data_IF_185105357891
#
_entry.id   IF_185105357891
#
_cell.length_a   1.000
_cell.length_b   1.000
_cell.length_c   1.000
_cell.angle_alpha   90.00
_cell.angle_beta   90.00
_cell.angle_gamma   90.00
#
_symmetry.space_group_name_H-M   'P 1'
#
loop_
_entity.id
_entity.type
_entity.pdbx_description
1 polymer ?
#
# COMPACT_ATOMS: atom_id res chain seq x y z
N UNK A 1 -14.48 -6.19 -0.12
CA UNK A 1 -15.14 -5.73 -0.88
C UNK A 1 -15.23 -4.49 -2.09
N UNK A 2 -14.84 -3.41 -1.39
CA UNK A 2 -14.47 -2.12 -2.16
C UNK A 2 -13.95 -1.77 -3.31
N UNK A 3 -12.83 -2.47 -3.61
CA UNK A 3 -11.66 -2.51 -5.25
C UNK A 3 -12.42 -3.42 -6.15
N UNK A 4 -12.92 -4.56 -5.48
CA UNK A 4 -13.50 -5.64 -6.77
C UNK A 4 -14.64 -4.92 -7.43
N UNK A 5 -15.15 -3.97 -7.68
CA UNK A 5 -16.27 -3.39 -8.22
C UNK A 5 -15.28 -2.40 -9.56
N UNK A 6 -14.28 -2.08 -9.06
CA UNK A 6 -13.68 -1.01 -9.48
C UNK A 6 -12.40 -1.74 -10.90
N UNK A 7 -11.86 -2.67 -10.40
CA UNK A 7 -11.62 -4.12 -10.75
C UNK A 7 -12.26 -4.65 -12.48
N UNK A 8 -13.34 -5.17 -11.94
CA UNK A 8 -13.74 -5.98 -12.84
C UNK A 8 -14.70 -5.01 -13.97
N UNK A 9 -15.36 -3.82 -13.04
CA UNK A 9 -15.93 -2.67 -14.49
C UNK A 9 -14.12 -2.25 -15.72
N UNK A 10 -13.30 -1.56 -14.98
CA UNK A 10 -12.15 -1.32 -15.54
C UNK A 10 -11.76 -2.50 -16.59
N UNK A 11 -11.46 -3.78 -16.51
CA UNK A 11 -11.02 -5.06 -17.11
C UNK A 11 -12.11 -5.22 -18.29
N UNK A 12 -13.74 -4.76 -17.77
CA UNK A 12 -14.55 -5.01 -18.98
C UNK A 12 -14.35 -3.87 -19.76
N UNK A 13 -14.32 -2.25 -19.59
CA UNK A 13 -14.25 -1.16 -20.29
C UNK A 13 -12.77 -1.37 -21.18
N UNK A 14 -11.48 -2.03 -20.64
CA UNK A 14 -10.47 -2.36 -21.49
C UNK A 14 -10.76 -3.40 -22.58
N UNK A 15 -11.77 -4.22 -22.49
CA UNK A 15 -11.99 -5.31 -23.52
C UNK A 15 -12.71 -5.21 -24.37
N UNK A 16 -13.58 -4.24 -23.95
CA UNK A 16 -14.88 -3.66 -25.38
C UNK A 16 -13.63 -2.71 -26.07
N UNK A 17 -12.85 -2.22 -25.50
CA UNK A 17 -11.98 -1.15 -26.19
C UNK A 17 -11.44 -1.53 -26.83
N UNK A 18 -10.39 -2.73 -26.53
CA UNK A 18 -9.31 -3.62 -27.50
C UNK A 18 -10.60 -4.33 -28.49
N UNK A 19 -11.60 -4.83 -28.24
CA UNK A 19 -12.16 -5.50 -29.58
C UNK A 19 -12.63 -4.30 -30.47
N UNK A 20 -12.91 -3.22 -30.27
CA UNK A 20 -13.13 -2.24 -31.07
C UNK A 20 -12.13 -1.50 -32.08
N UNK A 21 -10.72 -2.61 -31.80
CA UNK A 21 -9.25 -1.61 -32.48
C UNK A 21 -8.70 -0.80 -31.62
N UNK A 22 -9.49 0.11 -30.64
CA UNK A 22 -8.19 0.59 -29.83
C UNK A 22 -6.96 0.05 -28.83
N UNK A 23 -6.25 1.17 -29.50
CA UNK A 23 -5.06 1.06 -28.49
C UNK A 23 -4.97 1.69 -26.79
N UNK A 24 -5.22 0.54 -25.86
CA UNK A 24 -5.95 0.76 -24.38
C UNK A 24 -4.41 0.28 -23.42
N UNK A 25 -4.05 1.38 -22.79
CA UNK A 25 -3.20 0.99 -21.92
C UNK A 25 -4.15 1.08 -20.22
N UNK A 26 -3.81 -0.08 -20.10
CA UNK A 26 -4.78 -0.40 -18.54
C UNK A 26 -3.75 0.28 -16.94
N UNK A 27 -4.11 1.13 -16.86
CA UNK A 27 -3.33 1.46 -15.03
C UNK A 27 -3.75 0.85 -13.65
N UNK A 28 -3.13 0.41 -12.73
CA UNK A 28 -3.86 0.53 -11.69
C UNK A 28 -2.85 1.71 -10.57
N UNK A 29 -3.63 2.77 -10.75
CA UNK A 29 -2.97 3.76 -9.63
C UNK A 29 -3.41 3.28 -7.85
N UNK A 30 -2.39 3.01 -8.10
CA UNK A 30 -2.08 2.19 -6.37
C UNK A 30 -1.88 3.72 -5.17
N UNK A 31 -2.54 3.53 -4.24
CA UNK A 31 -2.49 4.11 -3.09
C UNK A 31 -1.58 4.11 -2.43
N UNK A 32 -0.27 3.96 -2.60
CA UNK A 32 0.33 3.79 -1.91
C UNK A 32 1.42 5.10 -1.84
N UNK A 33 1.25 6.25 -1.14
CA UNK A 33 1.38 7.57 -0.83
C UNK A 33 0.52 7.98 0.25
N UNK A 34 0.99 9.21 1.17
CA UNK A 34 0.22 9.78 2.14
C UNK A 34 0.73 9.26 3.51
N UNK A 35 -0.71 9.58 4.42
CA UNK A 35 -0.30 9.89 6.19
C UNK A 35 -0.63 8.30 6.36
N UNK A 36 -1.34 7.31 5.37
CA UNK A 36 -1.67 6.02 5.53
C UNK A 36 -0.41 4.96 5.67
N UNK A 37 0.37 6.05 4.34
CA UNK A 37 1.91 4.80 4.69
C UNK A 37 2.70 4.75 5.66
N UNK A 38 2.86 6.72 6.44
CA UNK A 38 2.99 7.24 7.51
C UNK A 38 2.91 6.21 8.78
N UNK A 39 1.63 6.02 8.79
CA UNK A 39 0.52 4.72 10.17
C UNK A 39 1.33 3.57 9.67
N UNK A 40 1.23 2.96 8.61
CA UNK A 40 1.80 1.54 8.21
C UNK A 40 3.54 1.74 8.58
N UNK A 41 4.07 2.73 8.78
CA UNK A 41 5.53 2.91 8.94
C UNK A 41 5.79 3.00 10.22
N UNK A 42 5.15 3.61 10.85
CA UNK A 42 4.70 3.86 12.25
C UNK A 42 4.61 2.16 13.19
N UNK A 43 3.63 1.83 12.72
CA UNK A 43 2.95 0.46 12.85
C UNK A 43 4.09 -0.85 13.02
N UNK A 44 4.75 -0.47 11.40
CA UNK A 44 6.04 -1.89 11.58
C UNK A 44 7.39 -1.51 12.31
N UNK A 45 7.30 -0.59 13.00
CA UNK A 45 8.52 -0.38 13.79
C UNK A 45 8.22 -0.26 14.85
N UNK A 46 6.89 -0.56 15.71
CA UNK A 46 6.45 -1.66 16.63
C UNK A 46 5.99 -2.50 16.65
N UNK A 47 5.31 -3.12 15.97
CA UNK A 47 4.91 -4.28 15.35
C UNK A 47 5.28 -4.73 13.74
N UNK A 48 6.31 -4.52 13.52
CA UNK A 48 6.94 -5.68 12.17
C UNK A 48 7.52 -7.08 12.40
N UNK A 49 7.46 -7.81 11.52
CA UNK A 49 8.33 -8.69 12.04
C UNK A 49 8.87 -9.13 10.19
N UNK A 50 10.33 -9.12 10.09
CA UNK A 50 11.05 -9.04 8.81
C UNK A 50 10.61 -10.58 8.34
N UNK A 51 10.68 -11.46 9.11
CA UNK A 51 10.44 -12.86 8.99
C UNK A 51 8.86 -12.97 8.38
N UNK A 52 8.00 -12.48 8.53
CA UNK A 52 6.36 -12.24 8.17
C UNK A 52 6.10 -11.57 6.91
N UNK A 53 7.01 -10.54 6.79
CA UNK A 53 7.58 -9.57 5.57
C UNK A 53 7.77 -10.44 4.45
N UNK A 54 8.72 -11.56 4.63
CA UNK A 54 9.04 -12.69 3.24
C UNK A 54 8.29 -13.80 3.49
N UNK A 55 7.54 -13.98 4.29
CA UNK A 55 6.39 -15.36 4.39
C UNK A 55 5.33 -14.75 3.54
N UNK A 56 3.95 -13.49 4.61
CA UNK A 56 3.17 -13.47 3.96
C UNK A 56 3.13 -12.31 4.17
N UNK A 57 3.51 -11.56 3.37
CA UNK A 57 3.69 -9.63 3.38
C UNK A 57 2.47 -9.47 3.33
N UNK A 58 1.46 -8.90 2.77
CA UNK A 58 0.18 -8.38 2.58
C UNK A 58 -0.74 -9.05 4.06
N UNK A 59 -1.01 -10.26 4.26
CA UNK A 59 -1.53 -10.44 5.26
C UNK A 59 -0.84 -9.53 7.02
N UNK A 60 0.48 -9.67 6.73
CA UNK A 60 1.25 -8.91 7.82
C UNK A 60 1.59 -7.64 7.76
N UNK A 61 1.31 -6.71 6.73
CA UNK A 61 1.03 -5.46 6.77
C UNK A 61 -0.14 -5.17 6.82
N UNK A 62 -1.44 -6.00 6.32
CA UNK A 62 -2.63 -5.60 6.94
C UNK A 62 -2.68 -5.76 8.29
N UNK A 63 -1.95 -6.84 9.12
CA UNK A 63 -2.27 -6.97 10.07
C UNK A 63 -1.87 -5.66 11.26
N UNK A 64 -0.52 -5.39 10.73
CA UNK A 64 0.41 -4.35 11.57
C UNK A 64 -0.37 -2.75 11.19
N UNK A 65 -0.80 -2.72 10.17
CA UNK A 65 -1.90 -1.62 10.05
C UNK A 65 -3.12 -1.13 10.95
N UNK A 66 -3.71 -2.27 10.89
CA UNK A 66 -4.54 -2.50 11.59
C UNK A 66 -4.72 -2.12 13.45
N UNK A 67 -3.56 -2.66 13.97
CA UNK A 67 -2.69 -2.48 15.03
C UNK A 67 -2.25 -1.11 15.35
N UNK A 68 -1.77 -0.51 14.12
CA UNK A 68 -1.52 1.07 14.09
C UNK A 68 -2.93 1.86 14.29
N UNK A 69 -3.62 1.50 13.72
CA UNK A 69 -4.76 2.28 13.73
C UNK A 69 -5.20 2.61 15.14
N UNK A 70 -5.69 1.41 15.56
CA UNK A 70 -6.27 0.72 16.97
C UNK A 70 -5.28 1.45 18.09
N UNK A 71 -3.28 1.32 18.20
CA UNK A 71 -3.17 1.79 18.70
C UNK A 71 -2.88 3.07 19.26
N UNK A 72 -2.53 3.78 17.63
CA UNK A 72 -2.08 5.12 17.56
C UNK A 72 -3.35 6.06 17.17
N UNK A 73 -4.55 5.60 15.95
CA UNK A 73 -5.08 6.12 15.39
C UNK A 73 -6.08 6.82 16.09
N UNK A 74 -6.38 7.14 17.14
CA UNK A 74 -7.40 7.99 17.90
C UNK A 74 -6.44 8.90 19.01
N UNK A 75 -5.13 8.90 18.83
CA UNK A 75 -4.01 9.70 19.44
C UNK A 75 -3.43 10.76 18.83
N UNK A 76 -3.19 12.25 19.14
CA UNK A 76 -3.02 13.00 18.47
C UNK A 76 -1.88 13.16 18.29
N UNK A 77 -0.99 12.50 19.30
CA UNK A 77 1.04 12.11 19.16
C UNK A 77 1.10 10.85 17.80
N UNK A 78 0.01 9.97 17.91
CA UNK A 78 0.26 9.17 16.61
C UNK A 78 -0.23 9.94 15.54
N UNK A 79 -1.19 10.57 15.46
CA UNK A 79 -1.66 10.94 14.21
C UNK A 79 -0.01 11.81 13.72
N UNK A 80 0.05 12.91 14.65
CA UNK A 80 1.24 13.58 14.18
C UNK A 80 2.27 12.70 14.11
N UNK A 81 3.01 11.79 14.57
CA UNK A 81 3.68 10.79 14.15
C UNK A 81 4.01 10.52 12.87
N UNK A 82 2.63 9.60 12.32
CA UNK A 82 2.34 9.30 11.58
C UNK A 82 2.42 10.36 10.04
N UNK A 83 2.02 11.44 10.14
CA UNK A 83 2.29 12.87 9.10
C UNK A 83 3.62 13.15 9.38
N UNK A 84 4.29 13.34 10.06
CA UNK A 84 5.69 13.36 10.10
C UNK A 84 6.65 12.58 9.39
N UNK A 85 6.09 11.13 9.60
CA UNK A 85 6.86 10.09 8.52
C UNK A 85 6.90 9.87 7.37
N UNK A 86 5.20 10.43 6.82
CA UNK A 86 4.83 10.68 5.44
C UNK A 86 5.80 11.74 4.82
N UNK A 87 5.95 12.78 5.79
CA UNK A 87 6.21 13.76 5.41
C UNK A 87 8.14 13.51 4.81
N UNK A 88 9.15 12.72 5.91
CA UNK A 88 10.24 12.23 5.67
C UNK A 88 10.09 11.50 3.97
N UNK A 89 9.23 10.68 4.43
CA UNK A 89 9.40 9.69 3.01
C UNK A 89 9.25 10.73 2.05
N UNK A 90 8.26 11.44 1.66
CA UNK A 90 8.12 12.10 0.79
C UNK A 90 9.06 13.60 0.75
N UNK A 91 9.88 13.90 1.58
CA UNK A 91 11.46 14.67 1.50
C UNK A 91 12.78 14.19 0.95
N UNK A 92 12.34 12.73 1.16
CA UNK A 92 13.40 11.61 0.97
C UNK A 92 14.84 11.82 2.07
N UNK A 93 14.18 12.64 3.08
CA UNK A 93 14.99 12.68 4.15
C UNK A 93 15.73 11.68 5.55
N UNK A 94 14.67 10.17 5.16
CA UNK A 94 15.17 9.46 5.85
C UNK A 94 15.34 8.01 4.42
N UNK A 95 16.52 7.55 4.18
CA UNK A 95 16.65 7.03 3.09
C UNK A 95 15.78 5.25 3.63
N UNK A 96 16.11 5.31 5.01
CA UNK A 96 16.04 3.84 5.35
C UNK A 96 14.02 3.64 5.21
N UNK A 97 13.44 4.89 4.86
CA UNK A 97 12.02 4.62 5.18
C UNK A 97 11.54 4.18 3.89
N UNK A 98 12.82 5.10 2.56
CA UNK A 98 12.27 4.72 1.03
C UNK A 98 12.84 3.60 1.06
N UNK A 99 13.30 2.73 1.67
CA UNK A 99 13.83 1.66 1.26
C UNK A 99 12.85 0.58 1.81
N UNK A 100 12.23 1.16 2.92
CA UNK A 100 10.84 0.22 3.83
C UNK A 100 9.88 0.03 2.62
N UNK A 101 9.47 1.16 2.50
CA UNK A 101 8.30 1.71 1.50
C UNK A 101 8.25 1.08 0.11
N UNK A 102 9.43 0.66 -0.56
CA UNK A 102 9.93 0.60 -1.83
C UNK A 102 9.80 -1.52 -1.37
N UNK A 103 10.44 -1.97 -0.62
CA UNK A 103 9.76 -3.37 -0.19
C UNK A 103 8.59 -3.41 -0.17
N UNK A 104 7.55 -2.69 0.92
CA UNK A 104 6.12 -3.09 1.10
C UNK A 104 5.50 -2.80 -0.28
N UNK A 105 5.90 -2.01 -1.57
CA UNK A 105 5.40 -1.70 -3.33
C UNK A 105 5.71 -3.21 -3.21
N UNK A 106 7.02 -3.34 -3.35
CA UNK A 106 7.54 -4.58 -4.15
C UNK A 106 6.72 -6.12 -3.85
N UNK A 107 6.72 -6.27 -2.68
CA UNK A 107 5.67 -7.26 -2.10
C UNK A 107 4.26 -7.22 -2.58
N UNK A 108 3.68 -6.14 -2.27
CA UNK A 108 2.15 -5.53 -2.76
C UNK A 108 1.69 -5.78 -4.54
N UNK A 109 3.30 -5.62 -5.11
CA UNK A 109 2.64 -5.73 -6.40
C UNK A 109 2.72 -7.13 -6.50
N UNK A 110 3.75 -8.14 -6.11
CA UNK A 110 3.84 -9.15 -6.74
C UNK A 110 2.46 -10.07 -6.42
N UNK A 111 1.80 -10.11 -5.33
CA UNK A 111 0.79 -10.21 -4.87
C UNK A 111 -0.19 -9.90 -5.59
N UNK A 112 -0.76 -8.42 -6.20
CA UNK A 112 -1.40 -8.10 -7.29
C UNK A 112 -1.80 -8.52 -8.13
N UNK A 113 -0.39 -8.54 -8.72
CA UNK A 113 -0.24 -9.81 -9.48
C UNK A 113 -1.05 -11.29 -10.14
N UNK A 114 -0.63 -11.54 -8.72
CA UNK A 114 -1.20 -13.10 -9.13
C UNK A 114 -2.92 -13.08 -9.32
N UNK A 115 -3.15 -12.18 -7.90
CA UNK A 115 -4.73 -11.71 -7.65
C UNK A 115 -5.51 -10.98 -8.68
N UNK A 116 -4.86 -11.07 -10.33
CA UNK A 116 -5.53 -10.11 -11.43
C UNK A 116 -4.81 -10.63 -12.18
N UNK A 117 -4.03 -11.78 -12.36
CA UNK A 117 -3.70 -12.75 -13.57
C UNK A 117 -4.80 -13.38 -14.09
#
# INVERSE_FOLDING_TARGET
MGHFRATVVGNFVKNINLAAGNRVTAINYLGDWGTQLGMLCLGYSHFGNPHLLETDPLKHLHSVYVRACQSFGSTDDGMTDASSLSTALETGERPDLVTLWSKFRSCSIEELKRLYA
#
